data_IF_723844779571
#
_entry.id   IF_723844779571
#
_cell.length_a   1.000
_cell.length_b   1.000
_cell.length_c   1.000
_cell.angle_alpha   90.00
_cell.angle_beta   90.00
_cell.angle_gamma   90.00
#
_symmetry.space_group_name_H-M   'P 1'
#
loop_
_entity.id
_entity.type
_entity.pdbx_description
1 polymer ?
#
# COMPACT_ATOMS: atom_id res chain seq x y z
N UNK A 1 -12.38 -34.43 6.73
CA UNK A 1 -11.64 -34.82 5.80
C UNK A 1 -11.08 -33.23 5.65
N UNK A 2 -9.61 -33.45 6.28
CA UNK A 2 -9.30 -31.80 6.23
C UNK A 2 -8.50 -31.12 5.04
N UNK A 3 -9.67 -29.98 4.51
CA UNK A 3 -8.66 -29.34 3.39
C UNK A 3 -7.49 -28.40 3.96
N UNK A 4 -6.82 -28.69 3.61
CA UNK A 4 -5.73 -27.57 4.20
C UNK A 4 -5.61 -26.36 3.34
N UNK A 5 -5.74 -25.21 4.13
CA UNK A 5 -5.04 -24.16 2.83
C UNK A 5 -4.66 -24.23 1.80
N UNK A 6 -4.85 -23.85 0.81
CA UNK A 6 -3.88 -24.06 -0.52
C UNK A 6 -2.86 -22.93 -0.23
N UNK A 7 -2.03 -22.84 -0.57
CA UNK A 7 -0.59 -21.93 -0.48
C UNK A 7 -1.34 -20.93 -1.85
N UNK A 8 -1.64 -19.90 -1.10
CA UNK A 8 -1.97 -18.84 -2.46
C UNK A 8 -0.80 -18.18 -2.83
N UNK A 9 -0.27 -18.29 -3.90
CA UNK A 9 0.86 -18.05 -4.90
C UNK A 9 0.96 -16.19 -5.18
N UNK A 10 -0.40 -15.25 -4.83
CA UNK A 10 -0.36 -14.02 -4.90
C UNK A 10 0.17 -13.21 -3.52
N UNK A 11 0.37 -12.39 -3.81
CA UNK A 11 1.05 -11.09 -3.09
C UNK A 11 0.35 -9.86 -3.55
N UNK A 12 -0.76 -9.36 -3.50
CA UNK A 12 -1.37 -8.02 -3.43
C UNK A 12 -2.32 -8.13 -5.11
N UNK A 13 -3.49 -7.81 -4.87
CA UNK A 13 -4.57 -7.32 -5.92
C UNK A 13 -4.69 -5.64 -5.35
N UNK A 14 -5.12 -5.21 -6.53
CA UNK A 14 -5.14 -3.79 -6.13
C UNK A 14 -6.07 -3.62 -7.18
N UNK A 15 -7.34 -2.64 -7.22
CA UNK A 15 -8.61 -2.36 -7.73
C UNK A 15 -7.83 -0.32 -7.96
N UNK A 16 -7.60 -0.32 -9.06
CA UNK A 16 -7.03 1.33 -9.41
C UNK A 16 -7.20 1.46 -10.78
N UNK A 17 -7.95 2.60 -11.55
CA UNK A 17 -7.79 2.98 -12.93
C UNK A 17 -6.15 3.25 -13.10
N UNK A 18 -5.76 2.25 -14.52
CA UNK A 18 -4.71 2.13 -14.68
C UNK A 18 -4.43 2.62 -16.11
N UNK A 19 -5.23 3.00 -17.12
CA UNK A 19 -5.48 3.28 -18.45
C UNK A 19 -5.75 4.66 -18.62
N UNK A 20 -7.03 5.25 -17.13
CA UNK A 20 -7.27 6.43 -17.34
C UNK A 20 -8.76 6.30 -17.73
N UNK A 21 -9.33 5.07 -17.77
CA UNK A 21 -10.94 4.99 -18.66
C UNK A 21 -11.72 5.45 -17.71
N UNK A 22 -11.57 5.69 -16.42
CA UNK A 22 -12.60 6.05 -15.26
C UNK A 22 -13.03 4.70 -14.72
N UNK A 23 -12.24 4.02 -14.43
CA UNK A 23 -12.82 2.49 -14.22
C UNK A 23 -11.78 1.94 -13.68
N UNK A 24 -11.64 1.13 -12.32
CA UNK A 24 -10.56 0.35 -11.94
C UNK A 24 -10.24 -0.55 -12.21
N UNK A 25 -8.71 -1.09 -12.80
CA UNK A 25 -8.80 -2.32 -13.37
C UNK A 25 -8.06 -3.09 -12.40
N UNK A 26 -7.89 -4.45 -12.78
CA UNK A 26 -7.40 -5.40 -11.77
C UNK A 26 -5.57 -5.22 -11.80
N UNK A 27 -5.08 -5.16 -10.58
CA UNK A 27 -3.55 -5.36 -11.15
C UNK A 27 -2.93 -6.64 -10.13
N UNK A 28 -2.02 -7.27 -10.41
CA UNK A 28 -1.37 -8.03 -10.06
C UNK A 28 0.33 -7.81 -9.88
N UNK A 29 0.41 -8.01 -8.62
CA UNK A 29 2.44 -8.20 -8.93
C UNK A 29 2.46 -9.20 -8.39
N UNK A 30 3.77 -9.99 -9.35
CA UNK A 30 3.60 -11.32 -9.23
C UNK A 30 5.36 -11.25 -8.61
N UNK A 31 5.83 -11.82 -7.56
CA UNK A 31 7.33 -11.74 -6.59
C UNK A 31 7.71 -12.97 -6.68
N UNK A 32 6.87 -13.87 -7.42
CA UNK A 32 7.66 -15.37 -7.17
C UNK A 32 7.37 -16.28 -8.31
N UNK A 33 8.10 -17.08 -8.49
CA UNK A 33 8.40 -18.01 -9.87
C UNK A 33 7.40 -17.70 -11.26
N UNK A 34 8.41 -16.40 -11.70
CA UNK A 34 8.29 -15.24 -12.53
C UNK A 34 8.87 -15.22 -13.45
N UNK A 35 8.61 -15.26 -14.66
CA UNK A 35 8.80 -15.60 -15.89
C UNK A 35 9.97 -14.88 -16.84
N UNK A 36 10.21 -13.92 -16.01
CA UNK A 36 11.43 -12.65 -16.36
C UNK A 36 12.30 -12.93 -15.43
N UNK A 37 12.75 -13.79 -14.01
CA UNK A 37 13.09 -13.57 -12.92
C UNK A 37 13.31 -12.27 -12.30
N UNK A 38 12.74 -11.38 -12.35
CA UNK A 38 12.15 -9.99 -12.28
C UNK A 38 10.70 -10.30 -11.28
N UNK A 39 10.64 -9.16 -10.77
CA UNK A 39 8.86 -9.10 -10.07
C UNK A 39 8.23 -8.75 -11.71
N UNK A 40 7.17 -9.04 -11.67
CA UNK A 40 6.39 -8.45 -12.73
C UNK A 40 5.06 -7.83 -12.38
N UNK A 41 4.57 -7.01 -13.14
CA UNK A 41 3.30 -6.02 -13.17
C UNK A 41 2.49 -6.85 -14.26
N UNK A 42 1.15 -7.38 -13.91
CA UNK A 42 0.37 -7.67 -14.56
C UNK A 42 -1.28 -6.72 -14.37
N UNK A 43 -1.72 -6.43 -15.53
CA UNK A 43 -2.93 -5.50 -15.39
C UNK A 43 -4.02 -5.68 -16.26
N UNK A 44 -5.08 -6.13 -15.49
CA UNK A 44 -6.20 -6.57 -16.56
C UNK A 44 -7.04 -5.08 -16.95
N UNK A 45 -7.64 -4.94 -17.70
CA UNK A 45 -8.79 -3.54 -17.97
C UNK A 45 -10.09 -3.94 -17.58
N UNK A 46 -10.92 -2.78 -16.67
CA UNK A 46 -12.33 -3.24 -16.34
C UNK A 46 -12.80 -3.24 -17.47
N UNK A 47 -12.70 -2.30 -18.83
CA UNK A 47 -13.12 -2.07 -19.88
C UNK A 47 -13.75 -3.51 -20.39
N UNK A 48 -13.11 -4.54 -20.36
CA UNK A 48 -13.16 -5.98 -20.87
C UNK A 48 -13.84 -6.74 -19.93
N UNK A 49 -14.46 -6.39 -19.01
CA UNK A 49 -14.64 -7.02 -17.56
C UNK A 49 -13.24 -8.35 -17.20
N UNK A 50 -12.58 -7.96 -17.24
CA UNK A 50 -11.13 -8.43 -17.02
C UNK A 50 -10.50 -8.97 -17.85
N UNK A 51 -10.94 -9.44 -19.16
CA UNK A 51 -10.63 -10.42 -20.24
C UNK A 51 -9.53 -10.07 -20.57
N UNK A 52 -9.02 -8.63 -21.09
CA UNK A 52 -7.87 -8.57 -21.59
C UNK A 52 -6.85 -7.82 -20.75
N UNK A 53 -5.77 -8.45 -20.45
CA UNK A 53 -4.39 -7.58 -19.77
C UNK A 53 -3.97 -7.05 -21.06
N UNK A 54 -3.69 -5.75 -20.22
CA UNK A 54 -3.28 -4.59 -20.90
C UNK A 54 -1.73 -3.81 -20.35
N UNK A 55 -1.32 -4.79 -19.35
CA UNK A 55 -0.17 -4.86 -19.33
C UNK A 55 0.71 -6.31 -18.75
N UNK A 56 2.15 -6.58 -19.16
CA UNK A 56 2.26 -7.84 -18.70
C UNK A 56 3.98 -7.64 -18.79
N UNK A 57 4.64 -7.35 -17.55
CA UNK A 57 5.91 -6.59 -17.95
C UNK A 57 7.01 -7.17 -16.84
N UNK A 58 8.28 -7.82 -16.76
CA UNK A 58 9.03 -8.02 -15.42
C UNK A 58 9.88 -6.51 -15.73
N UNK A 59 10.10 -6.38 -14.17
CA UNK A 59 10.23 -4.71 -13.39
C UNK A 59 11.98 -4.99 -13.61
N UNK A 60 12.45 -3.68 -12.96
CA UNK A 60 14.13 -3.97 -12.54
C UNK A 60 14.14 -4.25 -11.20
N UNK A 61 12.99 -4.51 -10.36
CA UNK A 61 13.26 -5.26 -9.35
C UNK A 61 13.54 -7.01 -9.26
N UNK A 62 14.38 -7.13 -8.41
CA UNK A 62 14.78 -8.71 -8.16
C UNK A 62 12.90 -9.44 -7.10
N UNK A 63 13.26 -10.74 -7.29
CA UNK A 63 12.01 -11.31 -6.48
C UNK A 63 11.95 -11.00 -4.99
N UNK A 64 11.49 -10.31 -4.57
CA UNK A 64 11.62 -10.14 -3.40
C UNK A 64 10.24 -9.98 -2.10
N UNK A 65 10.10 -10.63 -1.10
CA UNK A 65 9.10 -10.48 -0.43
C UNK A 65 9.55 -9.72 1.49
N UNK A 66 10.70 -8.86 1.31
CA UNK A 66 10.83 -8.18 2.35
C UNK A 66 9.43 -7.02 2.71
N UNK A 67 8.88 -6.72 2.30
CA UNK A 67 8.18 -5.59 2.26
C UNK A 67 6.54 -5.50 1.49
N UNK A 68 6.14 -4.79 1.07
CA UNK A 68 4.93 -4.53 0.56
C UNK A 68 4.75 -3.73 -0.53
N UNK A 69 4.24 -3.98 -1.54
CA UNK A 69 4.21 -3.58 -3.09
C UNK A 69 2.60 -2.63 -3.40
N UNK A 70 3.00 -1.88 -3.82
CA UNK A 70 1.90 -0.67 -4.40
C UNK A 70 1.94 -0.35 -5.43
N UNK A 71 0.75 0.51 -5.91
CA UNK A 71 0.88 1.25 -7.36
C UNK A 71 0.16 2.69 -6.68
N UNK A 72 1.07 3.85 -7.24
CA UNK A 72 0.26 5.13 -7.36
C UNK A 72 0.92 6.21 -8.40
N UNK A 73 0.32 7.10 -9.05
CA UNK A 73 1.45 8.19 -9.55
C UNK A 73 2.11 9.23 -8.78
N UNK A 74 3.59 8.71 -8.91
CA UNK A 74 4.40 9.09 -7.23
C UNK A 74 5.10 9.95 -8.05
N UNK A 75 5.08 10.38 -9.17
CA UNK A 75 5.92 11.61 -10.03
C UNK A 75 5.09 12.91 -10.19
N UNK A 76 4.09 12.14 -10.79
CA UNK A 76 2.71 13.01 -11.18
C UNK A 76 2.47 13.24 -12.78
N UNK A 77 2.46 12.28 -13.11
CA UNK A 77 3.18 12.06 -14.75
C UNK A 77 1.57 11.30 -15.38
N UNK A 78 1.10 11.09 -14.45
CA UNK A 78 -0.56 10.51 -15.18
C UNK A 78 -0.32 9.16 -15.32
N UNK A 79 0.84 8.05 -14.92
CA UNK A 79 1.10 6.88 -15.06
C UNK A 79 1.52 6.52 -13.73
N UNK A 80 0.64 5.06 -13.52
CA UNK A 80 1.11 4.53 -12.25
C UNK A 80 2.44 4.13 -12.27
N UNK A 81 3.35 4.04 -11.44
CA UNK A 81 4.58 4.18 -10.95
C UNK A 81 4.43 2.36 -9.84
N UNK A 82 5.44 2.07 -9.75
CA UNK A 82 5.58 0.11 -8.69
C UNK A 82 6.24 1.26 -7.08
N UNK A 83 5.51 0.97 -6.57
CA UNK A 83 6.50 1.45 -5.30
C UNK A 83 6.61 -0.22 -4.32
N UNK A 84 7.49 -0.31 -3.80
CA UNK A 84 8.25 -1.05 -2.66
C UNK A 84 8.64 -0.51 -1.57
N UNK A 85 7.44 -0.73 -0.68
CA UNK A 85 8.26 0.15 0.69
C UNK A 85 8.60 -1.57 1.55
N UNK A 86 10.03 -1.62 1.75
CA UNK A 86 10.95 -2.66 2.15
C UNK A 86 11.08 -1.99 3.60
N UNK A 87 10.44 -3.17 4.54
CA UNK A 87 10.34 -2.89 5.88
C UNK A 87 11.55 -4.24 6.57
N UNK A 88 12.57 -4.94 5.85
CA UNK A 88 12.91 -6.13 6.08
C UNK A 88 14.42 -6.65 5.48
N UNK A 89 15.35 -6.53 6.32
CA UNK A 89 17.09 -6.90 5.13
C UNK A 89 17.19 -5.62 4.32
N UNK A 90 16.95 -4.50 4.75
CA UNK A 90 17.35 -3.20 4.71
C UNK A 90 18.26 -2.68 4.41
N UNK A 91 19.05 -1.95 3.33
CA UNK A 91 20.51 -1.60 3.47
C UNK A 91 20.53 -0.48 4.21
N UNK A 92 19.69 0.17 4.50
CA UNK A 92 19.97 1.59 5.39
C UNK A 92 19.55 1.33 6.74
N UNK A 93 19.15 -0.18 7.59
CA UNK A 93 18.78 0.02 8.73
C UNK A 93 17.57 0.27 9.29
N UNK A 94 16.64 1.36 8.11
CA UNK A 94 15.72 1.73 7.92
C UNK A 94 14.51 1.25 7.18
N UNK A 95 13.11 1.35 7.58
CA UNK A 95 12.48 1.27 6.18
C UNK A 95 12.64 2.11 4.71
N UNK A 96 12.48 1.40 4.18
CA UNK A 96 13.07 2.31 2.73
C UNK A 96 11.72 1.84 1.68
N UNK A 97 12.07 3.37 0.96
CA UNK A 97 10.74 3.02 -0.70
C UNK A 97 11.05 3.29 -1.77
N UNK A 98 11.35 2.41 -2.45
CA UNK A 98 11.91 2.19 -3.63
C UNK A 98 10.98 2.27 -4.82
N UNK A 99 10.97 3.12 -5.87
CA UNK A 99 9.72 3.53 -6.93
C UNK A 99 10.48 3.24 -8.29
N UNK A 100 9.85 2.39 -9.07
CA UNK A 100 10.15 2.01 -10.24
C UNK A 100 8.95 3.27 -11.64
N UNK A 101 9.25 3.65 -12.15
CA UNK A 101 8.86 4.68 -13.21
C UNK A 101 7.76 3.84 -14.20
N UNK A 102 6.21 4.00 -13.91
CA UNK A 102 5.06 3.73 -15.25
C UNK A 102 6.00 3.49 -16.55
N UNK A 103 6.63 5.31 -16.49
CA UNK A 103 6.72 5.87 -17.74
C UNK A 103 7.41 4.87 -18.81
N UNK A 104 8.57 4.26 -17.79
CA UNK A 104 9.70 3.62 -18.50
C UNK A 104 9.35 2.02 -18.36
N UNK A 105 8.20 1.34 -17.97
CA UNK A 105 7.68 0.49 -17.93
C UNK A 105 8.84 -0.37 -16.80
N UNK A 106 8.32 0.12 -15.66
CA UNK A 106 9.15 -0.52 -14.54
C UNK A 106 10.91 -0.44 -14.45
N UNK A 107 11.37 0.04 -15.66
CA UNK A 107 12.85 -0.34 -15.91
C UNK A 107 13.87 0.36 -15.30
N UNK A 108 13.32 2.13 -15.12
CA UNK A 108 13.95 3.36 -14.31
C UNK A 108 13.64 3.16 -12.69
N UNK A 109 14.38 3.21 -12.00
CA UNK A 109 14.55 3.46 -10.53
C UNK A 109 14.46 4.86 -10.41
N UNK A 110 13.10 5.47 -10.07
CA UNK A 110 12.65 7.14 -9.76
C UNK A 110 13.15 7.28 -8.09
N UNK A 111 12.99 6.69 -6.88
CA UNK A 111 13.64 6.92 -5.93
C UNK A 111 14.12 5.64 -5.22
N UNK A 112 15.21 5.98 -4.22
CA UNK A 112 15.21 5.01 -3.21
C UNK A 112 16.12 5.27 -2.55
N UNK A 113 15.44 5.12 -1.13
CA UNK A 113 15.94 6.42 0.43
C UNK A 113 15.25 5.11 1.39
N UNK A 114 15.60 5.19 2.59
CA UNK A 114 15.73 5.38 3.33
C UNK A 114 15.11 6.13 4.13
N UNK A 115 13.80 5.86 5.26
CA UNK A 115 13.44 6.90 5.68
C UNK A 115 13.42 7.10 7.53
N UNK A 116 12.29 7.77 7.61
CA UNK A 116 12.82 7.88 9.46
C UNK A 116 12.39 6.28 10.43
N UNK A 117 11.33 5.60 9.58
CA UNK A 117 10.91 4.64 10.18
C UNK A 117 11.75 3.40 10.95
N UNK A 118 11.84 2.62 11.77
CA UNK A 118 12.70 1.41 11.97
C UNK A 118 11.93 0.32 11.20
N UNK A 119 12.38 -0.30 10.74
CA UNK A 119 12.10 -1.68 10.70
C UNK A 119 10.90 -2.52 11.70
N UNK A 120 9.81 -2.60 11.13
CA UNK A 120 8.24 -2.95 11.78
C UNK A 120 7.57 -3.58 11.54
N UNK A 121 7.15 -4.80 11.59
CA UNK A 121 6.04 -5.45 11.07
C UNK A 121 4.53 -5.98 11.64
N UNK A 122 4.20 -4.32 12.73
CA UNK A 122 3.42 -5.04 13.04
C UNK A 122 1.85 -3.68 13.17
N UNK A 123 1.84 -3.51 12.07
CA UNK A 123 1.12 -2.78 11.21
C UNK A 123 0.63 -2.84 9.51
N UNK A 124 0.05 -1.35 9.02
CA UNK A 124 -0.18 -1.54 7.80
C UNK A 124 0.95 -0.45 6.95
N UNK A 125 1.42 -0.53 6.44
CA UNK A 125 2.58 0.53 4.81
C UNK A 125 1.02 1.14 4.38
N UNK A 126 0.79 2.70 3.80
CA UNK A 126 0.27 2.82 2.52
C UNK A 126 0.97 3.99 1.93
N UNK A 127 1.33 4.32 0.64
CA UNK A 127 1.56 5.59 0.42
C UNK A 127 0.43 6.14 -0.36
N UNK A 128 0.02 7.36 0.10
CA UNK A 128 -1.24 8.57 0.04
C UNK A 128 -0.56 9.90 0.51
N UNK A 129 -1.14 10.98 -0.29
CA UNK A 129 -1.12 12.05 -0.38
C UNK A 129 -1.95 12.80 1.54
N UNK A 130 -1.27 12.46 2.75
CA UNK A 130 -1.83 12.34 3.32
C UNK A 130 -2.23 14.27 3.94
N UNK A 131 -1.36 15.40 3.84
CA UNK A 131 -1.25 16.61 3.67
C UNK A 131 -1.96 17.38 2.86
N UNK A 132 -2.26 16.74 1.46
CA UNK A 132 -2.20 17.42 0.19
C UNK A 132 -1.55 18.50 -0.23
N UNK A 133 -0.11 17.81 -0.25
CA UNK A 133 0.75 18.82 -0.47
C UNK A 133 1.27 18.14 -2.49
N UNK A 134 0.64 17.51 -2.61
CA UNK A 134 0.74 16.47 -4.31
C UNK A 134 1.50 15.76 -4.14
N UNK A 135 2.48 15.16 -3.33
CA UNK A 135 3.31 14.32 -3.06
C UNK A 135 2.34 12.88 -2.37
N UNK A 136 3.17 11.55 -2.64
CA UNK A 136 2.79 10.41 -1.81
C UNK A 136 3.67 11.29 -0.37
N UNK A 137 2.99 11.15 0.73
CA UNK A 137 3.43 10.58 2.31
C UNK A 137 3.56 9.15 2.68
N UNK A 138 4.62 8.45 3.07
CA UNK A 138 4.82 7.31 3.95
C UNK A 138 3.95 7.34 4.89
N UNK A 139 2.86 6.50 5.19
CA UNK A 139 1.81 6.17 6.14
C UNK A 139 2.15 5.04 6.82
N UNK A 140 2.52 4.81 8.50
CA UNK A 140 1.95 3.70 8.97
C UNK A 140 0.78 3.71 9.96
N UNK A 141 0.06 2.82 9.78
CA UNK A 141 -1.14 2.19 10.48
C UNK A 141 -0.54 0.56 11.36
N UNK A 142 0.06 1.29 13.34
CA UNK A 142 0.48 0.83 13.78
C UNK A 142 -0.68 -0.05 14.18
N UNK A 143 -0.83 -1.49 14.08
CA UNK A 143 -1.77 -1.94 15.42
C UNK A 143 -1.25 -2.92 16.18
N UNK A 144 -0.48 -3.07 16.45
CA UNK A 144 0.36 -4.12 17.73
C UNK A 144 1.35 -3.53 18.16
N UNK A 145 1.67 -3.79 19.60
CA UNK A 145 2.48 -3.80 20.13
C UNK A 145 2.81 -1.69 20.48
N UNK A 146 1.70 -0.86 20.38
CA UNK A 146 1.78 0.28 20.19
C UNK A 146 1.73 1.14 21.56
N UNK A 147 2.62 2.36 21.44
CA UNK A 147 2.78 2.84 22.73
C UNK A 147 1.65 3.39 23.59
N UNK A 148 0.67 3.66 22.77
CA UNK A 148 -0.37 4.44 23.45
C UNK A 148 -1.92 3.38 24.03
N UNK A 149 -1.30 2.30 23.48
CA UNK A 149 -2.49 1.01 23.60
C UNK A 149 -3.56 1.30 22.77
N UNK A 150 -3.69 1.58 22.06
CA UNK A 150 -4.34 2.17 20.58
C UNK A 150 -3.79 1.85 19.23
N UNK A 151 -4.81 1.96 18.36
CA UNK A 151 -4.22 2.15 17.17
C UNK A 151 -3.02 3.30 17.21
N UNK A 152 -2.16 3.75 15.88
CA UNK A 152 -1.43 4.87 16.04
C UNK A 152 -1.33 4.89 14.31
N UNK A 153 -0.96 5.78 13.91
CA UNK A 153 -0.99 6.38 12.99
C UNK A 153 -0.33 7.42 13.02
N UNK A 154 1.05 6.86 12.03
CA UNK A 154 2.21 7.73 11.98
C UNK A 154 2.94 8.09 10.59
N UNK A 155 2.84 9.81 9.88
CA UNK A 155 2.88 9.77 8.57
C UNK A 155 4.73 10.67 8.20
N UNK A 156 5.05 10.06 7.76
CA UNK A 156 6.60 10.70 6.79
C UNK A 156 6.28 11.57 5.94
N UNK A 157 6.65 12.59 5.77
CA UNK A 157 6.26 13.73 4.95
C UNK A 157 6.87 13.10 3.67
N UNK A 158 6.53 12.75 2.13
CA UNK A 158 7.02 12.80 0.58
C UNK A 158 7.74 14.08 0.59
N UNK A 159 6.69 15.10 0.62
CA UNK A 159 7.75 16.73 0.24
C UNK A 159 9.35 16.46 1.26
N UNK A 160 9.41 15.73 2.51
CA UNK A 160 10.88 15.77 3.11
C UNK A 160 11.69 14.81 2.26
N UNK A 161 11.18 13.84 1.55
CA UNK A 161 11.89 12.42 1.14
C UNK A 161 11.49 11.43 2.28
N UNK A 162 10.66 11.72 3.12
CA UNK A 162 10.44 11.00 4.46
C UNK A 162 11.43 11.50 5.48
N UNK A 163 11.88 12.24 5.43
CA UNK A 163 12.71 12.68 6.68
C UNK A 163 12.63 13.46 7.62
N UNK A 164 10.62 13.76 7.59
CA UNK A 164 10.29 14.42 8.52
C UNK A 164 8.64 13.95 9.14
N UNK A 165 8.67 13.91 10.02
CA UNK A 165 7.29 13.23 10.65
C UNK A 165 6.23 14.35 10.37
N UNK A 166 5.25 14.13 10.31
CA UNK A 166 4.10 14.97 10.29
C UNK A 166 3.01 14.89 11.11
N UNK A 167 3.04 13.55 11.09
CA UNK A 167 2.01 13.19 12.66
C UNK A 167 2.59 11.79 12.77
N UNK A 168 2.58 11.71 13.93
CA UNK A 168 2.67 10.62 15.40
C UNK A 168 1.58 10.53 16.11
N UNK A 169 0.34 9.56 15.92
CA UNK A 169 -0.95 9.83 17.08
C UNK A 169 -1.45 8.72 17.24
N UNK A 170 -2.07 8.59 19.07
CA UNK A 170 -3.03 7.50 19.34
C UNK A 170 -4.29 7.83 19.24
N UNK A 171 -5.23 7.06 17.99
CA UNK A 171 -6.27 7.10 17.81
C UNK A 171 -7.63 6.41 18.62
N UNK A 172 -8.81 6.59 18.90
CA UNK A 172 -9.74 6.04 19.15
C UNK A 172 -10.10 4.75 19.34
N UNK A 173 -9.10 3.92 18.09
CA UNK A 173 -9.64 2.74 17.79
C UNK A 173 -8.85 1.64 19.03
N UNK A 174 -9.20 0.87 18.94
CA UNK A 174 -8.55 -0.42 20.21
C UNK A 174 -7.69 -1.17 18.84
N UNK A 175 -6.54 -2.11 19.20
CA UNK A 175 -5.95 -3.07 18.10
C UNK A 175 -6.96 -3.86 17.86
N UNK A 176 -6.80 -4.57 17.21
CA UNK A 176 -7.75 -5.39 16.25
C UNK A 176 -7.10 -6.07 15.09
N UNK A 177 -7.05 -7.36 14.73
CA UNK A 177 -6.51 -8.02 13.73
C UNK A 177 -7.39 -9.13 12.75
N UNK A 178 -8.64 -9.08 13.41
CA UNK A 178 -9.76 -9.88 12.52
C UNK A 178 -10.36 -8.85 11.65
N UNK A 179 -9.74 -7.94 10.72
CA UNK A 179 -9.56 -7.15 9.33
C UNK A 179 -8.95 -6.55 8.99
N UNK A 180 -8.92 -5.47 8.33
CA UNK A 180 -7.81 -4.21 7.97
C UNK A 180 -8.10 -2.85 7.78
N UNK A 181 -6.99 -2.10 8.06
CA UNK A 181 -7.05 -0.97 8.17
C UNK A 181 -6.91 -0.10 7.25
N UNK A 182 -7.54 1.30 7.04
CA UNK A 182 -6.78 2.21 5.76
C UNK A 182 -7.44 3.69 5.95
N UNK A 183 -6.52 4.43 5.50
CA UNK A 183 -6.68 5.88 5.28
C UNK A 183 -7.48 5.94 4.10
N UNK A 184 -8.58 6.54 3.96
CA UNK A 184 -9.55 6.97 2.69
C UNK A 184 -10.83 8.44 3.19
N UNK A 185 -10.86 8.81 1.95
CA UNK A 185 -11.83 10.12 2.55
C UNK A 185 -13.50 9.33 2.40
N UNK A 186 -13.28 9.12 3.31
CA UNK A 186 -14.93 7.86 3.60
C UNK A 186 -16.02 8.87 3.25
N UNK A 187 -16.45 9.92 3.93
CA UNK A 187 -17.01 11.25 3.83
C UNK A 187 -16.97 12.15 2.73
N UNK A 188 -16.18 12.00 2.31
CA UNK A 188 -15.99 13.02 0.78
C UNK A 188 -15.93 14.06 1.12
N UNK A 189 -15.20 14.46 2.36
CA UNK A 189 -14.78 16.11 2.81
C UNK A 189 -13.57 16.41 2.37
N UNK A 190 -12.59 15.38 1.34
CA UNK A 190 -11.30 15.84 1.28
C UNK A 190 -10.33 15.39 2.23
N UNK A 191 -10.78 15.16 3.54
CA UNK A 191 -9.70 14.94 4.61
C UNK A 191 -9.59 13.24 4.72
N UNK A 192 -8.47 12.65 4.94
CA UNK A 192 -8.66 11.36 5.05
C UNK A 192 -8.93 10.15 6.36
N UNK A 193 -10.11 9.61 6.57
CA UNK A 193 -10.21 9.30 7.53
C UNK A 193 -9.77 7.76 7.67
N UNK A 194 -9.71 7.66 9.35
CA UNK A 194 -9.21 5.93 9.72
C UNK A 194 -10.59 4.69 8.87
N UNK A 195 -9.83 4.08 8.21
CA UNK A 195 -10.86 3.39 8.22
C UNK A 195 -10.82 1.81 8.91
N UNK A 196 -11.23 1.13 9.14
CA UNK A 196 -11.45 -0.29 9.59
C UNK A 196 -12.33 -1.04 9.47
N UNK A 197 -12.22 -2.57 8.59
CA UNK A 197 -13.43 -3.04 7.88
C UNK A 197 -12.68 -4.71 8.65
N UNK A 198 -13.69 -5.03 9.44
CA UNK A 198 -14.04 -5.79 10.10
C UNK A 198 -14.44 -7.33 9.21
N UNK A 199 -13.74 -8.23 9.30
CA UNK A 199 -14.03 -9.31 8.51
C UNK A 199 -14.48 -10.34 8.70
N UNK A 200 -13.73 -10.53 10.31
CA UNK A 200 -13.85 -11.69 11.01
C UNK A 200 -14.29 -11.48 12.87
N UNK A 201 -15.18 -12.18 13.32
CA UNK A 201 -15.91 -12.11 14.45
C UNK A 201 -16.03 -10.94 14.69
N UNK A 202 -17.13 -10.96 13.69
CA UNK A 202 -17.65 -9.41 13.91
C UNK A 202 -19.27 -9.67 15.08
N UNK A 203 -19.26 -8.33 15.99
CA UNK A 203 -20.61 -8.62 16.45
C UNK A 203 -21.94 -8.43 15.50
N UNK A 204 -22.18 -8.30 14.61
CA UNK A 204 -23.24 -8.27 13.91
C UNK A 204 -23.69 -9.70 12.88
N UNK A 205 -22.46 -10.46 12.90
CA UNK A 205 -22.55 -12.01 11.95
C UNK A 205 -22.07 -11.58 10.41
N UNK A 206 -21.87 -9.74 10.02
CA UNK A 206 -21.73 -9.47 8.53
C UNK A 206 -20.37 -8.44 8.86
N UNK A 207 -19.77 -8.41 7.72
CA UNK A 207 -18.79 -7.28 7.64
C UNK A 207 -19.15 -6.30 8.09
N UNK A 208 -18.40 -5.54 9.01
CA UNK A 208 -18.24 -3.74 9.62
C UNK A 208 -17.50 -2.85 9.19
N UNK A 209 -17.85 -1.57 9.04
CA UNK A 209 -16.70 -0.77 8.52
C UNK A 209 -17.30 0.09 9.72
N UNK A 210 -15.80 0.96 10.63
CA UNK A 210 -16.13 1.38 11.47
C UNK A 210 -14.80 2.73 10.92
N UNK A 211 -15.37 3.64 11.72
CA UNK A 211 -14.72 5.10 10.56
C UNK A 211 -14.59 6.01 11.93
N UNK A 212 -13.04 6.67 11.93
CA UNK A 212 -12.78 7.87 12.93
C UNK A 212 -12.51 8.93 11.65
N UNK A 213 -13.01 10.10 11.66
CA UNK A 213 -12.85 10.93 11.14
C UNK A 213 -11.66 11.60 11.36
N UNK A 214 -10.96 11.99 10.18
CA UNK A 214 -10.13 13.20 10.21
C UNK A 214 -10.45 14.25 10.73
N UNK A 215 -9.49 15.28 10.94
CA UNK A 215 -9.73 16.67 11.15
C UNK A 215 -8.96 17.43 10.33
N UNK A 216 -9.81 18.44 10.40
CA UNK A 216 -8.64 19.89 9.51
C UNK A 216 -7.86 20.49 10.37
#
# INVERSE_FOLDING_TARGET
MQTRPLSINAIWHLLIDADGDGRDDLVYIKTRNTGTGRVEVHIATAASNFQTRIKDVGTTFLPEDNGTWQMADFDGDGILDLIYIKTRNTGTGRVEVHVASGASNYQTRIQEVGTTFYPEDNGVWQMIDFNRDGKLDLVYIKTRNTGTGRVEVHVASGASTYKTRVQEVGTTFYPEDNGFWQLIDFNKDGVLDLAYVKTQNTGTGRIEVHVANGRN
#
